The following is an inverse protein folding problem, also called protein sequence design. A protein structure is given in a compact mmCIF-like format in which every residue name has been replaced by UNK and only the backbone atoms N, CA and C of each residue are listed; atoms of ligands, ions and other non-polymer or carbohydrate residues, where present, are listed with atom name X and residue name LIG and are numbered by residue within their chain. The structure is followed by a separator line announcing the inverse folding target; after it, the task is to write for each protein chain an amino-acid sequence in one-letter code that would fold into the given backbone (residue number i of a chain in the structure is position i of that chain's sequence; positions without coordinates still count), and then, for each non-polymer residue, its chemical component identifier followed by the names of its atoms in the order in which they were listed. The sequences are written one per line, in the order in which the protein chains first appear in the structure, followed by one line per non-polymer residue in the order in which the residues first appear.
data_IF_700853860936
#
_entry.id   IF_700853860936
#
_cell.length_a   1.000
_cell.length_b   1.000
_cell.length_c   1.000
_cell.angle_alpha   90.00
_cell.angle_beta   90.00
_cell.angle_gamma   90.00
#
_symmetry.space_group_name_H-M   'P 1'
#
loop_
_entity.id
_entity.type
_entity.pdbx_description
1 polymer ?
#
# COMPACT_ATOMS: atom_id res chain seq x y z
N UNK A 1 17.97 4.28 7.63
CA UNK A 1 17.38 5.42 7.12
C UNK A 1 17.07 5.03 5.35
N UNK A 2 17.95 4.08 4.93
CA UNK A 2 17.39 3.78 3.48
C UNK A 2 16.80 3.26 3.39
N UNK A 3 16.00 1.94 4.32
CA UNK A 3 15.38 0.86 4.69
C UNK A 3 13.86 1.59 4.95
N UNK A 4 13.71 2.63 5.26
CA UNK A 4 12.58 3.80 5.39
C UNK A 4 12.44 4.51 4.10
N UNK A 5 12.96 4.91 3.62
CA UNK A 5 12.67 5.82 2.16
C UNK A 5 12.40 4.89 1.11
N UNK A 6 13.51 3.54 1.32
CA UNK A 6 12.56 2.77 0.15
C UNK A 6 11.13 2.06 1.02
N UNK A 7 10.95 2.05 2.14
CA UNK A 7 9.68 1.87 2.69
C UNK A 7 8.55 3.18 2.09
N UNK A 8 8.49 3.92 2.44
CA UNK A 8 7.97 5.56 1.49
C UNK A 8 7.70 4.80 -0.09
N UNK A 9 8.91 5.24 -0.61
CA UNK A 9 8.46 4.44 -2.18
C UNK A 9 7.80 3.60 -2.34
N UNK A 10 7.82 2.48 -1.09
CA UNK A 10 6.99 1.08 -1.87
C UNK A 10 5.46 2.07 -1.45
N UNK A 11 5.06 2.46 -0.30
CA UNK A 11 3.94 2.60 0.47
C UNK A 11 3.51 3.72 -0.98
N UNK A 12 3.87 5.13 -1.37
CA UNK A 12 3.60 5.31 -2.73
C UNK A 12 3.01 4.78 -3.73
N UNK A 13 4.26 3.44 -4.51
CA UNK A 13 3.85 2.32 -5.49
C UNK A 13 2.73 1.84 -5.36
N UNK A 14 2.15 0.99 -3.57
CA UNK A 14 1.23 0.63 -3.02
C UNK A 14 0.01 1.55 -3.27
N UNK A 15 0.19 2.79 -2.48
CA UNK A 15 -1.15 3.34 -2.55
C UNK A 15 -1.61 3.60 -4.37
N UNK A 16 -0.77 4.12 -4.97
CA UNK A 16 -1.01 3.86 -6.67
C UNK A 16 -1.56 2.81 -7.19
N UNK A 17 -1.39 1.91 -6.82
CA UNK A 17 -2.00 0.41 -7.31
C UNK A 17 -3.32 0.24 -7.17
N UNK A 18 -3.57 0.98 -5.63
CA UNK A 18 -5.02 0.85 -5.20
C UNK A 18 -6.27 1.83 -5.67
N UNK A 19 -5.56 2.71 -6.35
CA UNK A 19 -5.83 4.15 -6.82
C UNK A 19 -6.15 3.90 -8.38
N UNK A 20 -5.11 3.42 -9.06
CA UNK A 20 -5.71 2.79 -10.64
C UNK A 20 -6.58 2.08 -10.81
N UNK A 21 -7.20 1.55 -9.91
CA UNK A 21 -8.57 0.49 -10.68
C UNK A 21 -9.91 1.16 -10.59
N UNK A 22 -9.70 2.21 -9.71
CA UNK A 22 -10.89 3.55 -9.91
C UNK A 22 -10.87 4.22 -11.60
N UNK A 23 -9.83 4.07 -11.70
CA UNK A 23 -10.32 4.41 -13.24
C UNK A 23 -11.00 3.66 -14.23
N UNK A 24 -11.11 2.50 -13.92
CA UNK A 24 -12.12 1.62 -14.13
C UNK A 24 -13.73 1.62 -14.07
N UNK A 25 -13.71 2.02 -12.83
CA UNK A 25 -14.72 2.60 -12.00
C UNK A 25 -15.70 3.61 -13.19
N UNK A 26 -15.16 4.96 -13.69
CA UNK A 26 -15.76 5.22 -14.30
C UNK A 26 -15.24 6.82 -13.78
N UNK A 27 -14.40 7.21 -13.05
CA UNK A 27 -13.87 8.53 -13.18
C UNK A 27 -13.40 9.33 -13.75
N UNK A 28 -14.14 10.06 -14.25
CA UNK A 28 -13.61 11.07 -15.98
C UNK A 28 -12.13 11.45 -15.81
N UNK A 29 -11.65 12.17 -14.39
CA UNK A 29 -10.27 12.28 -13.84
C UNK A 29 -9.57 11.22 -14.11
N UNK A 30 -9.60 9.93 -13.86
CA UNK A 30 -9.02 8.86 -13.96
C UNK A 30 -9.21 8.21 -14.86
N UNK A 31 -9.47 8.00 -16.21
CA UNK A 31 -9.53 7.43 -17.45
C UNK A 31 -8.07 7.60 -17.91
N UNK A 32 -7.15 8.45 -17.61
CA UNK A 32 -5.84 8.38 -18.33
C UNK A 32 -4.71 7.06 -17.38
N UNK A 33 -5.37 6.86 -16.24
CA UNK A 33 -5.01 5.61 -15.57
C UNK A 33 -5.26 4.30 -16.24
N UNK A 34 -6.37 4.35 -16.91
CA UNK A 34 -6.83 2.97 -17.29
C UNK A 34 -5.82 1.92 -17.88
N UNK A 35 -4.77 3.17 -18.78
CA UNK A 35 -3.60 2.36 -19.55
C UNK A 35 -2.79 1.38 -18.53
N UNK A 36 -2.47 2.04 -17.20
CA UNK A 36 -1.66 1.40 -16.20
C UNK A 36 -2.38 0.07 -15.69
N UNK A 37 -3.94 -0.14 -15.45
CA UNK A 37 -4.58 -0.46 -14.56
C UNK A 37 -4.52 -1.99 -15.43
N UNK A 38 -4.41 -2.84 -14.83
CA UNK A 38 -4.51 -4.44 -14.69
C UNK A 38 -5.69 -5.17 -13.59
N UNK A 39 -6.11 -6.07 -13.83
CA UNK A 39 -7.18 -6.82 -13.21
C UNK A 39 -6.07 -7.50 -11.92
N UNK A 40 -6.48 -7.60 -11.07
CA UNK A 40 -5.48 -8.02 -9.47
C UNK A 40 -4.64 -7.20 -9.03
N UNK A 41 -4.40 -5.76 -9.74
CA UNK A 41 -3.47 -4.68 -8.69
C UNK A 41 -4.22 -4.61 -7.59
N UNK A 42 -5.07 -4.56 -6.94
CA UNK A 42 -5.36 -4.20 -5.70
C UNK A 42 -4.81 -5.24 -4.63
N UNK A 43 -4.75 -6.51 -5.18
CA UNK A 43 -4.34 -7.30 -4.24
C UNK A 43 -2.88 -7.42 -4.09
N UNK A 44 -2.08 -7.37 -5.47
CA UNK A 44 -1.14 -7.01 -5.23
C UNK A 44 -0.25 -5.26 -4.39
N UNK A 45 -1.26 -4.74 -4.62
CA UNK A 45 -1.11 -3.18 -4.28
C UNK A 45 -1.15 -3.53 -2.67
N UNK A 46 -1.96 -4.24 -2.19
CA UNK A 46 -2.15 -4.73 -0.62
C UNK A 46 -1.33 -5.46 0.02
N UNK A 47 -0.40 -5.87 -0.97
CA UNK A 47 0.93 -7.07 -0.77
C UNK A 47 2.01 -5.91 -0.29
N UNK A 48 1.97 -4.92 -1.48
CA UNK A 48 3.21 -4.02 -1.22
C UNK A 48 2.66 -2.99 -0.02
N UNK A 49 1.77 -2.54 0.02
CA UNK A 49 1.34 -1.72 0.94
C UNK A 49 1.77 -2.16 2.69
N UNK A 50 1.19 -3.47 2.53
CA UNK A 50 1.89 -4.07 4.21
C UNK A 50 3.42 -4.64 4.03
N UNK A 51 4.72 -4.71 3.42
CA UNK A 51 5.54 -5.14 3.23
C UNK A 51 6.17 -3.53 3.56
N UNK A 52 5.50 -2.28 2.79
CA UNK A 52 6.07 -0.92 3.05
C UNK A 52 6.14 -0.58 4.51
N UNK A 53 5.06 -1.07 5.02
CA UNK A 53 4.24 -0.83 6.54
C UNK A 53 5.47 -0.87 7.52
N UNK A 54 5.33 -2.59 7.16
CA UNK A 54 6.57 -2.98 8.10
C UNK A 54 8.38 -2.25 7.89
N UNK A 55 8.39 -2.23 6.31
CA UNK A 55 9.81 -0.94 6.73
C UNK A 55 9.47 0.27 7.09
N UNK A 56 8.87 0.55 6.85
CA UNK A 56 8.92 2.07 8.11
C UNK A 56 8.48 1.83 9.07
N UNK A 57 8.43 0.50 9.75
CA UNK A 57 8.63 0.87 11.21
C UNK A 57 7.16 1.09 11.75
N UNK A 58 6.23 1.35 11.21
CA UNK A 58 4.96 1.44 11.57
C UNK A 58 3.94 -0.02 12.11
N UNK A 59 4.63 -1.10 11.56
CA UNK A 59 4.18 -2.36 12.46
C UNK A 59 3.61 -1.97 13.78
N UNK A 60 2.39 -2.52 13.78
CA UNK A 60 1.25 -2.64 14.91
C UNK A 60 2.17 -3.27 16.12
N UNK A 61 2.72 -2.15 17.49
CA UNK A 61 3.69 -2.14 18.01
C UNK A 61 2.66 -3.78 19.28
N UNK A 62 3.72 -5.19 19.31
CA UNK A 62 3.11 -5.75 20.13
C UNK A 62 2.83 -5.14 21.23
N UNK A 63 1.58 -5.42 21.76
CA UNK A 63 0.87 -5.03 22.99
C UNK A 63 1.67 -5.56 24.67
N UNK A 64 2.17 -4.83 25.41
CA UNK A 64 2.67 -5.55 25.99
C UNK A 64 1.98 -6.79 26.60
N UNK A 65 2.03 -7.96 27.24
CA UNK A 65 1.80 -9.38 27.76
C UNK A 65 1.90 -8.52 29.30
N UNK A 66 0.22 -8.55 29.82
CA UNK A 66 -0.06 -8.16 31.08
C UNK A 66 0.03 -9.03 31.98
N UNK A 67 1.35 -8.82 32.87
CA UNK A 67 1.66 -9.96 33.67
C UNK A 67 0.45 -10.10 34.71
N UNK A 68 -1.02 -11.61 34.11
CA UNK A 68 -1.68 -12.06 35.02
C UNK A 68 -0.79 -12.37 36.49
N UNK A 69 -1.95 -11.36 37.22
CA UNK A 69 -1.80 -11.96 38.80
C UNK A 69 -2.79 -13.07 38.99
#
# INVERSE_FOLDING_TARGET
MLTKILGWILFAIGGWMLVSPQAVTGLAQLKWMYKYAFPGEVLIGIVVMVAAYYLIGMAPAKKPDKPSH
#
